data_IF_481140221209
#
_entry.id   IF_481140221209
#
_cell.length_a   1.000
_cell.length_b   1.000
_cell.length_c   1.000
_cell.angle_alpha   90.00
_cell.angle_beta   90.00
_cell.angle_gamma   90.00
#
_symmetry.space_group_name_H-M   'P 1'
#
loop_
_entity.id
_entity.type
_entity.pdbx_description
1 polymer ?
#
# COMPACT_ATOMS: atom_id res chain seq x y z
N UNK A 1 -15.89 9.42 -2.03
CA UNK A 1 -16.74 9.27 -0.59
C UNK A 1 -15.83 8.08 0.29
N UNK A 2 -15.56 8.03 1.20
CA UNK A 2 -14.45 7.14 2.40
C UNK A 2 -12.93 7.41 1.64
N UNK A 3 -12.10 7.90 2.83
CA UNK A 3 -10.63 7.51 2.99
C UNK A 3 -10.39 6.18 2.31
N UNK A 4 -8.78 5.96 2.05
CA UNK A 4 -8.45 5.02 1.55
C UNK A 4 -8.03 3.79 2.47
N UNK A 5 -7.84 3.92 3.96
CA UNK A 5 -7.98 3.15 5.18
C UNK A 5 -9.37 1.85 5.32
N UNK A 6 -10.50 3.32 5.63
CA UNK A 6 -11.64 2.93 5.32
C UNK A 6 -12.26 2.28 4.43
N UNK A 7 -11.81 2.60 3.03
CA UNK A 7 -11.88 1.69 1.91
C UNK A 7 -11.69 0.06 1.55
N UNK A 8 -10.18 0.41 2.45
CA UNK A 8 -9.66 -1.31 2.33
C UNK A 8 -10.79 -2.02 3.35
N UNK A 9 -10.63 -1.35 4.67
CA UNK A 9 -11.61 -2.37 5.64
C UNK A 9 -12.73 -2.80 5.05
N UNK A 10 -13.48 -1.94 4.10
CA UNK A 10 -14.64 -2.41 3.67
C UNK A 10 -14.80 -3.65 2.76
N UNK A 11 -13.41 -3.67 1.49
CA UNK A 11 -13.02 -3.99 0.96
C UNK A 11 -13.37 -5.26 1.65
N UNK A 12 -12.45 -5.73 2.35
CA UNK A 12 -11.82 -6.65 3.22
C UNK A 12 -13.06 -7.36 3.85
N UNK A 13 -14.04 -6.88 4.78
CA UNK A 13 -14.96 -7.01 5.25
C UNK A 13 -15.41 -7.93 4.77
N UNK A 14 -15.82 -8.19 3.03
CA UNK A 14 -16.49 -8.85 2.28
C UNK A 14 -16.11 -10.60 1.88
N UNK A 15 -14.70 -10.81 2.00
CA UNK A 15 -14.40 -11.95 1.57
C UNK A 15 -12.81 -11.85 2.43
N UNK A 16 -12.56 -13.72 2.14
CA UNK A 16 -11.47 -13.80 2.40
C UNK A 16 -10.39 -13.37 1.37
N UNK A 17 -9.28 -13.13 1.63
CA UNK A 17 -7.88 -12.51 0.61
C UNK A 17 -7.59 -14.05 -0.01
N UNK A 18 -7.72 -14.51 -1.39
CA UNK A 18 -7.34 -15.80 -1.95
C UNK A 18 -5.49 -16.36 -1.31
N UNK A 19 -5.21 -17.20 -0.75
CA UNK A 19 -3.97 -17.32 -0.69
C UNK A 19 -3.19 -17.27 -1.47
N UNK A 20 -3.39 -17.04 -3.07
CA UNK A 20 -2.71 -17.18 -4.74
C UNK A 20 -2.73 -15.93 -4.46
N UNK A 21 -1.24 -15.62 -4.73
CA UNK A 21 -0.90 -14.01 -4.73
C UNK A 21 -1.70 -13.27 -6.21
N UNK A 22 -1.82 -14.00 -7.28
CA UNK A 22 -2.43 -13.11 -8.56
C UNK A 22 -3.82 -13.34 -8.07
N UNK A 23 -4.53 -13.79 -7.30
CA UNK A 23 -5.84 -13.00 -7.39
C UNK A 23 -5.77 -12.34 -6.35
N UNK A 24 -4.86 -12.27 -5.03
CA UNK A 24 -4.85 -10.60 -4.19
C UNK A 24 -4.79 -9.74 -5.44
N UNK A 25 -3.67 -9.71 -6.22
CA UNK A 25 -3.31 -8.48 -6.78
C UNK A 25 -4.46 -8.23 -7.92
N UNK A 26 -5.29 -9.08 -8.74
CA UNK A 26 -6.57 -8.51 -9.38
C UNK A 26 -7.64 -7.71 -8.42
N UNK A 27 -7.76 -8.36 -7.05
CA UNK A 27 -8.51 -7.62 -6.47
C UNK A 27 -8.36 -6.04 -5.79
N UNK A 28 -7.00 -5.80 -5.67
CA UNK A 28 -6.23 -4.95 -5.33
C UNK A 28 -6.03 -3.73 -6.18
N UNK A 29 -6.00 -4.63 -7.65
CA UNK A 29 -6.05 -3.58 -9.28
C UNK A 29 -7.58 -3.11 -9.38
N UNK A 30 -8.79 -3.67 -8.96
CA UNK A 30 -9.93 -3.18 -9.44
C UNK A 30 -10.68 -2.28 -8.10
N UNK A 31 -9.89 -2.55 -6.66
CA UNK A 31 -10.14 -1.35 -5.37
C UNK A 31 -9.50 -0.65 -5.81
N UNK A 32 -8.70 -0.34 -6.47
CA UNK A 32 -7.57 1.37 -7.04
C UNK A 32 -8.63 1.70 -8.26
N UNK A 33 -9.14 0.96 -8.90
CA UNK A 33 -10.14 1.12 -10.32
C UNK A 33 -11.24 2.22 -9.60
N UNK A 34 -11.49 1.17 -8.22
CA UNK A 34 -12.89 1.22 -8.02
C UNK A 34 -13.29 2.79 -7.17
N UNK A 35 -11.95 2.89 -6.20
CA UNK A 35 -11.75 3.89 -5.14
C UNK A 35 -11.16 5.27 -5.85
N UNK A 36 -10.67 5.54 -7.26
CA UNK A 36 -10.51 6.56 -7.92
C UNK A 36 -11.94 7.05 -8.38
N UNK A 37 -12.73 6.58 -8.83
CA UNK A 37 -14.22 6.18 -9.48
C UNK A 37 -15.21 6.66 -8.21
N UNK A 38 -14.89 6.26 -6.86
CA UNK A 38 -15.91 7.05 -5.90
C UNK A 38 -15.46 7.73 -5.78
N UNK A 39 -14.48 8.09 -5.28
CA UNK A 39 -13.30 9.64 -4.61
C UNK A 39 -13.06 10.39 -5.98
N UNK A 40 -13.80 11.12 -6.27
CA UNK A 40 -13.00 12.30 -7.54
C UNK A 40 -11.84 13.34 -7.17
N UNK A 41 -10.81 13.16 -7.55
CA UNK A 41 -10.06 14.51 -6.71
C UNK A 41 -9.26 13.55 -5.85
N UNK A 42 -9.08 12.42 -5.47
CA UNK A 42 -7.91 11.44 -4.20
C UNK A 42 -6.57 11.61 -5.03
N UNK A 43 -5.73 11.53 -4.25
CA UNK A 43 -4.49 11.53 -4.42
C UNK A 43 -3.68 10.20 -5.29
N UNK A 44 -3.88 10.79 -6.51
CA UNK A 44 -2.96 10.05 -6.94
C UNK A 44 -4.26 9.44 -8.35
N UNK A 45 -3.85 8.43 -9.33
CA UNK A 45 -4.35 7.47 -10.07
C UNK A 45 -4.66 6.00 -9.59
N UNK A 46 -5.09 4.89 -10.40
CA UNK A 46 -5.91 3.65 -9.84
C UNK A 46 -4.34 2.56 -9.83
N UNK A 47 -3.40 3.16 -9.78
CA UNK A 47 -1.97 2.78 -9.67
C UNK A 47 -1.14 3.01 -8.55
N UNK A 48 -1.58 4.58 -8.70
CA UNK A 48 -0.82 4.95 -7.38
C UNK A 48 -1.76 4.41 -5.73
N UNK A 49 -3.42 5.01 -6.19
CA UNK A 49 -3.97 3.80 -5.01
C UNK A 49 -3.69 2.28 -4.70
N UNK A 50 -3.62 1.90 -6.27
CA UNK A 50 -3.57 0.35 -5.72
C UNK A 50 -1.76 -0.35 -4.99
N UNK A 51 -0.58 0.54 -5.34
CA UNK A 51 -0.03 0.52 -4.84
C UNK A 51 0.44 0.92 -3.57
N UNK A 52 -0.58 2.19 -2.72
CA UNK A 52 -0.40 2.67 -1.51
C UNK A 52 -1.31 1.83 -0.75
N UNK A 53 -2.06 1.09 -1.44
CA UNK A 53 -3.07 0.20 -0.40
C UNK A 53 -2.25 -1.29 -0.21
N UNK A 54 -1.02 -2.07 -0.96
CA UNK A 54 -0.20 -2.60 -0.56
C UNK A 54 0.82 -1.84 0.48
N UNK A 55 1.54 -0.98 0.42
CA UNK A 55 2.17 -0.33 1.47
C UNK A 55 1.42 -0.16 2.91
N UNK A 56 -0.14 0.22 2.61
CA UNK A 56 -1.51 -0.29 3.95
C UNK A 56 -0.76 -1.30 4.76
N UNK A 57 -1.10 -2.87 4.09
CA UNK A 57 -1.53 -3.49 4.16
C UNK A 57 0.06 -4.50 4.56
N UNK A 58 1.30 -3.83 4.07
CA UNK A 58 2.29 -3.93 4.50
C UNK A 58 3.18 -3.20 6.08
N UNK A 59 2.37 -1.98 6.05
CA UNK A 59 2.42 -1.28 7.68
C UNK A 59 1.70 -2.16 8.70
N UNK A 60 0.35 -2.47 8.20
CA UNK A 60 -0.84 -3.18 9.27
C UNK A 60 0.16 -4.52 9.66
N UNK A 61 0.75 -5.47 8.68
CA UNK A 61 1.57 -6.71 8.89
C UNK A 61 2.54 -6.06 10.04
N UNK A 62 3.37 -4.84 9.72
CA UNK A 62 4.63 -4.80 10.76
C UNK A 62 4.32 -4.24 12.01
N UNK A 63 3.03 -3.42 12.34
CA UNK A 63 2.86 -2.97 13.59
C UNK A 63 2.13 -3.96 14.45
N UNK A 64 1.40 -4.82 13.59
CA UNK A 64 0.23 -6.05 14.44
C UNK A 64 0.44 -7.42 13.98
N UNK A 65 1.41 -7.92 13.53
CA UNK A 65 2.10 -9.20 13.48
C UNK A 65 3.37 -9.41 14.29
N UNK A 66 2.94 -10.21 15.57
CA UNK A 66 4.24 -10.90 16.35
C UNK A 66 5.41 -10.72 15.63
N UNK A 67 4.93 -12.02 14.74
CA UNK A 67 6.17 -12.85 13.76
C UNK A 67 6.77 -11.95 12.95
N UNK A 68 6.03 -10.86 12.65
CA UNK A 68 6.55 -9.87 11.66
C UNK A 68 7.49 -8.48 12.66
N UNK A 69 7.42 -8.86 13.58
CA UNK A 69 8.15 -7.30 14.30
C UNK A 69 9.86 -7.38 14.22
N UNK A 70 10.32 -8.09 13.70
CA UNK A 70 11.57 -7.70 12.87
C UNK A 70 11.52 -7.01 11.81
N UNK A 71 10.60 -7.06 10.77
CA UNK A 71 9.88 -6.15 9.52
C UNK A 71 9.71 -4.52 10.34
N UNK A 72 9.53 -4.63 11.30
CA UNK A 72 8.82 -3.09 12.11
C UNK A 72 8.85 -2.00 10.91
N UNK A 73 8.00 -1.40 10.72
CA UNK A 73 8.02 -0.06 9.35
C UNK A 73 7.45 1.15 10.62
N UNK A 74 8.90 1.88 11.16
CA UNK A 74 8.37 2.68 11.51
C UNK A 74 7.53 4.39 10.85
N UNK A 75 7.58 4.76 11.40
CA UNK A 75 6.19 5.97 10.63
C UNK A 75 7.50 6.59 9.67
N UNK A 76 8.91 7.04 9.46
CA UNK A 76 9.70 7.25 8.61
C UNK A 76 9.76 6.57 7.31
N UNK A 77 10.15 5.12 7.98
CA UNK A 77 10.05 3.97 6.77
C UNK A 77 8.90 3.63 5.90
N UNK A 78 7.56 4.02 6.37
CA UNK A 78 6.12 4.16 5.54
C UNK A 78 6.41 5.12 5.34
N UNK A 79 6.43 6.49 5.45
CA UNK A 79 7.09 7.44 4.73
C UNK A 79 7.80 8.09 3.41
N UNK A 80 8.89 7.13 3.76
CA UNK A 80 10.14 7.20 2.80
C UNK A 80 9.45 6.31 1.55
N UNK A 81 8.89 4.95 1.99
CA UNK A 81 8.11 3.38 1.02
C UNK A 81 7.19 4.29 0.12
N UNK A 82 6.33 5.41 0.82
CA UNK A 82 4.72 5.89 0.32
C UNK A 82 5.36 6.88 -0.95
N UNK A 83 6.44 7.68 -0.58
CA UNK A 83 7.13 8.44 -1.21
C UNK A 83 7.36 8.47 -2.60
N UNK A 84 8.16 6.93 -2.87
CA UNK A 84 8.47 6.54 -3.79
C UNK A 84 7.69 6.05 -5.13
N UNK A 85 6.22 5.41 -4.20
CA UNK A 85 5.16 5.36 -5.16
C UNK A 85 4.68 6.83 -6.57
N UNK A 86 4.88 8.19 -4.61
CA UNK A 86 3.80 9.43 -5.14
C UNK A 86 5.06 9.94 -4.44
N UNK A 87 5.87 10.66 -5.26
CA UNK A 87 6.85 11.97 -3.84
C UNK A 87 6.31 13.15 -3.52
N UNK A 88 4.58 13.50 -4.06
CA UNK A 88 3.78 14.44 -3.59
C UNK A 88 3.11 13.97 -2.19
N UNK A 89 2.99 12.99 -1.78
CA UNK A 89 2.37 13.02 -0.44
C UNK A 89 2.58 13.51 0.47
N UNK A 90 1.63 14.19 1.19
CA UNK A 90 2.16 14.86 2.06
C UNK A 90 2.37 14.39 3.60
N UNK A 91 2.91 14.72 4.75
CA UNK A 91 3.45 14.37 5.77
C UNK A 91 2.02 13.89 6.60
N UNK A 92 1.16 14.97 6.80
CA UNK A 92 0.02 14.69 7.21
C UNK A 92 -0.74 13.49 6.62
N UNK A 93 -0.97 13.46 5.53
CA UNK A 93 -1.71 11.95 4.77
C UNK A 93 -1.20 11.34 5.37
N UNK A 94 -0.05 10.63 5.33
CA UNK A 94 1.01 9.80 5.77
C UNK A 94 0.78 9.45 7.09
N UNK A 95 1.47 10.37 8.02
CA UNK A 95 0.27 10.22 9.36
C UNK A 95 -0.73 9.83 9.70
N UNK A 96 -1.67 10.58 9.23
CA UNK A 96 -2.76 10.48 9.29
C UNK A 96 -3.35 8.30 9.40
N UNK A 97 -2.62 8.12 7.90
CA UNK A 97 -2.68 6.54 7.84
C UNK A 97 -1.91 5.99 8.65
N UNK A 98 -0.71 6.62 9.33
CA UNK A 98 -0.32 5.33 9.98
C UNK A 98 -0.71 4.75 11.17
N UNK A 99 -1.39 6.13 11.88
CA UNK A 99 -1.61 6.36 12.99
C UNK A 99 -3.31 5.95 13.35
N UNK A 100 -4.23 5.80 12.02
CA UNK A 100 -5.19 5.30 11.81
C UNK A 100 -5.09 3.67 12.05
N UNK A 101 -4.23 3.09 11.22
CA UNK A 101 -3.79 1.82 11.11
C UNK A 101 -2.88 1.25 12.42
N UNK A 102 -2.32 2.19 13.33
CA UNK A 102 -1.60 1.87 14.35
C UNK A 102 -2.63 1.87 15.54
N UNK A 103 -3.61 2.83 15.73
CA UNK A 103 -4.74 2.58 16.89
C UNK A 103 -5.72 1.39 16.55
N UNK A 104 -6.31 1.30 15.19
CA UNK A 104 -7.16 0.14 14.62
C UNK A 104 -6.81 -0.94 13.64
N UNK A 105 -6.53 -2.25 14.06
CA UNK A 105 -6.18 -2.95 12.99
C UNK A 105 -6.68 -3.30 12.11
N UNK A 106 -6.84 -3.32 10.77
CA UNK A 106 -7.56 -4.01 9.34
C UNK A 106 -8.06 -5.40 10.10
N UNK A 107 -8.79 -5.91 10.25
CA UNK A 107 -10.01 -6.67 10.78
C UNK A 107 -9.89 -7.40 9.48
N UNK A 108 -9.84 -8.88 9.53
CA UNK A 108 -10.22 -9.58 7.96
C UNK A 108 -11.31 -10.55 8.09
N UNK A 109 -12.19 -10.51 9.06
CA UNK A 109 -13.49 -11.47 9.46
C UNK A 109 -11.95 -12.29 10.11
N UNK A 110 -13.08 -13.52 11.66
CA UNK A 110 -12.14 -14.32 11.35
C UNK A 110 -12.07 -15.99 11.08
N UNK A 111 -10.68 -16.14 10.83
CA UNK A 111 -10.63 -17.53 11.30
C UNK A 111 -9.10 -17.89 11.79
N UNK A 112 -8.77 -17.49 12.56
CA UNK A 112 -7.35 -17.23 13.23
C UNK A 112 -6.37 -18.43 12.94
N UNK A 113 -6.79 -19.37 12.89
CA UNK A 113 -6.06 -20.99 12.46
C UNK A 113 -5.81 -21.30 10.47
N UNK A 114 -7.14 -20.49 9.98
CA UNK A 114 -6.47 -20.24 8.86
C UNK A 114 -5.50 -19.14 8.57
N UNK A 115 -5.59 -17.85 9.16
CA UNK A 115 -4.63 -17.13 8.86
C UNK A 115 -3.36 -17.41 8.98
N UNK A 116 -2.83 -18.38 9.96
CA UNK A 116 -1.37 -18.74 10.40
C UNK A 116 -0.88 -19.53 9.18
N UNK A 117 -1.69 -20.40 8.62
CA UNK A 117 -0.88 -21.20 7.27
C UNK A 117 -1.23 -20.52 5.74
N UNK A 118 -2.45 -19.56 5.79
CA UNK A 118 -2.29 -18.67 4.48
C UNK A 118 -0.86 -17.23 4.85
N UNK A 119 -0.66 -16.51 5.86
CA UNK A 119 -0.14 -15.79 6.05
C UNK A 119 1.10 -15.76 5.58
N UNK A 120 1.91 -17.43 5.62
CA UNK A 120 3.55 -17.72 5.20
C UNK A 120 3.15 -17.52 3.84
N UNK A 121 1.88 -17.69 2.89
CA UNK A 121 2.06 -18.12 1.59
C UNK A 121 1.63 -16.79 1.07
N UNK A 122 1.21 -15.86 1.21
CA UNK A 122 0.80 -14.09 1.90
C UNK A 122 1.81 -13.33 2.29
N UNK A 123 2.76 -13.93 3.00
CA UNK A 123 3.96 -12.79 2.89
C UNK A 123 4.98 -13.18 2.08
N UNK A 124 5.16 -14.68 1.57
CA UNK A 124 5.26 -14.63 0.36
C UNK A 124 5.31 -14.03 -0.91
N UNK A 125 4.00 -13.60 -1.14
CA UNK A 125 3.32 -12.95 -2.00
C UNK A 125 3.64 -11.29 -1.86
N UNK A 126 3.60 -10.95 -0.35
CA UNK A 126 4.45 -9.40 -0.38
C UNK A 126 5.55 -8.80 -0.24
N UNK A 127 6.30 -10.14 0.03
CA UNK A 127 7.61 -9.69 0.10
C UNK A 127 8.26 -9.52 -1.05
N UNK A 128 7.75 -10.47 -2.23
CA UNK A 128 7.64 -10.11 -3.70
C UNK A 128 6.99 -9.06 -4.41
N UNK A 129 6.10 -8.64 -3.62
CA UNK A 129 5.44 -7.13 -4.46
C UNK A 129 6.35 -6.27 -3.71
N UNK A 130 6.96 -6.25 -2.36
CA UNK A 130 7.36 -5.36 -1.57
C UNK A 130 8.99 -5.54 -2.64
N UNK A 131 9.60 -6.12 -2.89
CA UNK A 131 10.61 -5.96 -3.96
C UNK A 131 10.28 -5.60 -5.35
N UNK A 132 9.21 -5.87 -5.98
CA UNK A 132 8.58 -5.54 -7.15
C UNK A 132 8.55 -3.52 -6.48
N UNK A 133 7.98 -3.33 -5.52
CA UNK A 133 7.83 -1.67 -5.31
C UNK A 133 8.23 -0.90 -4.91
N UNK A 134 10.00 -1.90 -4.20
CA UNK A 134 11.07 -1.17 -4.01
C UNK A 134 11.51 -0.94 -5.74
N UNK A 135 11.55 -2.03 -6.54
CA UNK A 135 11.97 -1.86 -7.82
C UNK A 135 11.54 -0.62 -8.49
N UNK A 136 10.23 -0.81 -8.45
CA UNK A 136 9.17 0.17 -9.38
C UNK A 136 9.06 1.69 -8.73
N UNK A 137 9.01 1.34 -7.28
CA UNK A 137 9.46 2.91 -6.65
C UNK A 137 10.17 3.57 -7.08
N UNK A 138 12.03 2.91 -7.25
CA UNK A 138 13.39 3.62 -7.51
C UNK A 138 13.34 3.70 -9.05
N UNK A 139 12.46 2.95 -9.53
CA UNK A 139 11.95 3.22 -11.39
C UNK A 139 11.27 4.46 -11.39
N UNK A 140 10.37 4.98 -11.00
CA UNK A 140 9.26 5.60 -10.96
C UNK A 140 10.09 7.14 -10.33
N UNK A 141 11.18 7.06 -9.76
CA UNK A 141 12.09 7.97 -8.85
C UNK A 141 12.85 8.48 -9.45
N UNK A 142 13.57 7.33 -10.62
CA UNK A 142 14.75 7.93 -11.34
C UNK A 142 14.01 8.44 -12.65
N UNK A 143 12.57 8.13 -13.40
CA UNK A 143 11.94 8.80 -14.38
C UNK A 143 11.43 9.82 -13.88
N UNK A 144 11.24 10.39 -12.43
CA UNK A 144 10.58 11.84 -12.11
C UNK A 144 11.70 12.69 -12.15
N UNK A 145 13.04 11.78 -11.18
CA UNK A 145 14.37 12.57 -11.66
C UNK A 145 14.93 13.20 -12.69
N UNK A 146 14.53 11.91 -13.95
CA UNK A 146 15.12 12.56 -15.78
C UNK A 146 14.29 13.16 -16.01
N UNK A 147 13.01 13.19 -15.90
CA UNK A 147 11.80 14.71 -15.90
C UNK A 147 12.12 16.13 -15.67
N UNK A 148 13.02 15.78 -14.38
CA UNK A 148 13.06 16.80 -13.80
C UNK A 148 14.49 17.90 -14.54
N UNK A 149 15.57 16.92 -14.71
CA UNK A 149 16.43 17.05 -15.64
C UNK A 149 16.26 17.38 -16.92
N UNK A 150 15.27 16.85 -17.54
CA UNK A 150 15.00 17.23 -18.91
C UNK A 150 14.28 18.67 -18.86
N UNK A 151 13.36 18.96 -17.93
CA UNK A 151 12.77 19.89 -17.66
C UNK A 151 13.27 21.60 -17.68
N UNK A 152 14.64 21.21 -16.88
CA UNK A 152 15.64 22.15 -16.81
C UNK A 152 16.58 23.06 -17.69
N UNK A 153 16.61 21.97 -18.94
CA UNK A 153 17.44 22.01 -19.99
C UNK A 153 16.89 22.72 -21.03
N UNK A 154 15.20 22.75 -20.87
CA UNK A 154 14.30 23.33 -22.06
C UNK A 154 14.25 24.81 -21.29
N UNK A 155 14.69 25.12 -20.15
CA UNK A 155 14.07 26.75 -19.90
C UNK A 155 15.49 27.76 -20.04
N UNK A 156 16.42 26.99 -21.36
CA UNK A 156 17.54 28.17 -21.30
C UNK A 156 17.26 28.12 -22.97
#
# INVERSE_FOLDING_TARGET
GKDIVTGLRILLSFFRLPGEGQKVDRIMEKFGEKYVQDNPGTVGDSECIYLLSYSIMMLQTGLHNPSAKQLGMGMDDFKKQARLIKPDFTDEFLEQIFYTIEKEPISLKEDDEARLKQESSSANSYKRKQEIFIKEGQGLAKRGYELMKDKKKTTQ
#
